data_IF_844202489067
#
_entry.id   IF_844202489067
#
_cell.length_a   1.000
_cell.length_b   1.000
_cell.length_c   1.000
_cell.angle_alpha   90.00
_cell.angle_beta   90.00
_cell.angle_gamma   90.00
#
_symmetry.space_group_name_H-M   'P 1'
#
loop_
_entity.id
_entity.type
_entity.pdbx_description
1 polymer ?
#
# COMPACT_ATOMS: atom_id res chain seq x y z
N UNK A 1 -10.73 -62.42 17.41
CA UNK A 1 -10.28 -61.46 18.57
C UNK A 1 -9.85 -60.33 16.79
N UNK A 2 -10.77 -59.38 16.18
CA UNK A 2 -9.41 -58.58 15.72
C UNK A 2 -10.44 -57.04 16.17
N UNK A 3 -9.27 -56.39 16.40
CA UNK A 3 -8.78 -55.47 17.29
C UNK A 3 -9.11 -54.16 16.07
N UNK A 4 -10.64 -53.22 16.38
CA UNK A 4 -10.72 -52.63 15.62
C UNK A 4 -10.06 -50.99 15.88
N UNK A 5 -8.83 -50.71 15.23
CA UNK A 5 -8.41 -49.22 15.24
C UNK A 5 -8.76 -48.48 14.79
N UNK A 6 -9.84 -47.74 15.36
CA UNK A 6 -10.81 -46.65 15.00
C UNK A 6 -9.35 -45.58 14.56
N UNK A 7 -9.12 -45.18 13.32
CA UNK A 7 -8.40 -44.05 13.30
C UNK A 7 -9.09 -42.60 13.15
N UNK A 8 -8.72 -41.64 14.31
CA UNK A 8 -9.72 -40.28 14.53
C UNK A 8 -9.22 -39.76 14.08
N UNK A 9 -9.69 -39.17 12.63
CA UNK A 9 -9.24 -38.07 11.82
C UNK A 9 -9.26 -36.90 12.37
N UNK A 10 -8.37 -36.22 12.90
CA UNK A 10 -7.92 -34.78 13.29
C UNK A 10 -8.26 -34.06 12.23
N UNK A 11 -9.94 -33.26 12.56
CA UNK A 11 -10.20 -31.96 11.95
C UNK A 11 -9.25 -30.82 12.03
N UNK A 12 -7.94 -30.77 10.78
CA UNK A 12 -7.49 -29.29 11.15
C UNK A 12 -8.15 -28.15 11.01
N UNK A 13 -8.80 -27.55 11.75
CA UNK A 13 -9.79 -25.87 11.40
C UNK A 13 -8.49 -25.22 10.82
N UNK A 14 -8.43 -25.31 9.71
CA UNK A 14 -7.73 -23.89 9.28
C UNK A 14 -8.35 -22.61 9.43
N UNK A 15 -7.74 -22.14 10.23
CA UNK A 15 -7.84 -20.84 10.47
C UNK A 15 -7.85 -19.76 9.50
N UNK A 16 -8.84 -19.03 8.41
CA UNK A 16 -8.26 -18.47 7.46
C UNK A 16 -7.28 -17.59 7.99
N UNK A 17 -6.16 -17.17 7.81
CA UNK A 17 -4.90 -16.05 8.25
C UNK A 17 -5.89 -14.62 7.39
N UNK A 18 -6.41 -14.07 7.88
CA UNK A 18 -7.12 -12.48 7.61
C UNK A 18 -6.01 -11.37 6.43
N UNK A 19 -5.62 -12.08 5.46
CA UNK A 19 -4.44 -11.34 4.49
C UNK A 19 -5.99 -10.42 4.27
N UNK A 20 -5.50 -8.81 4.55
CA UNK A 20 -6.09 -8.17 3.76
C UNK A 20 -6.54 -7.96 2.90
N UNK A 21 -7.47 -8.31 1.83
CA UNK A 21 -7.96 -7.82 1.00
C UNK A 21 -7.17 -6.63 -0.27
N UNK A 22 -6.44 -6.72 -0.19
CA UNK A 22 -5.66 -5.58 -1.01
C UNK A 22 -5.98 -5.71 -2.36
N UNK A 23 -6.98 -4.68 -2.85
CA UNK A 23 -7.22 -3.92 -4.44
C UNK A 23 -6.25 -3.55 -5.27
N UNK A 24 -5.96 -4.11 -6.38
CA UNK A 24 -4.89 -3.03 -7.22
C UNK A 24 -6.04 -1.73 -7.66
N UNK A 25 -5.30 -0.73 -7.56
CA UNK A 25 -5.63 0.40 -8.08
C UNK A 25 -5.12 1.06 -9.29
N UNK A 26 -6.60 1.77 -9.96
CA UNK A 26 -6.22 2.07 -11.18
C UNK A 26 -5.76 3.25 -11.28
N UNK A 27 -5.74 4.50 -12.52
CA UNK A 27 -4.72 5.46 -12.43
C UNK A 27 -5.85 6.83 -11.64
N UNK A 28 -7.74 6.57 -11.93
CA UNK A 28 -8.43 6.98 -11.23
C UNK A 28 -8.58 7.06 -9.80
N UNK A 29 -8.52 5.85 -9.76
CA UNK A 29 -8.75 5.94 -8.16
C UNK A 29 -7.36 5.91 -7.15
N UNK A 30 -6.15 5.77 -8.05
CA UNK A 30 -4.87 6.34 -7.45
C UNK A 30 -4.70 7.76 -6.68
N UNK A 31 -5.15 8.30 -8.21
CA UNK A 31 -5.40 10.15 -7.71
C UNK A 31 -6.38 10.43 -6.73
N UNK A 32 -7.85 9.93 -6.83
CA UNK A 32 -8.75 10.02 -5.87
C UNK A 32 -8.41 10.13 -4.80
N UNK A 33 -7.52 8.79 -3.97
CA UNK A 33 -6.96 8.19 -3.00
C UNK A 33 -5.73 9.43 -2.70
N UNK A 34 -5.02 9.60 -3.25
CA UNK A 34 -4.13 10.30 -3.19
C UNK A 34 -3.93 11.94 -3.01
N UNK A 35 -5.00 12.52 -3.78
CA UNK A 35 -4.98 13.59 -4.09
C UNK A 35 -6.08 14.66 -3.31
N UNK A 36 -5.01 15.63 -2.47
CA UNK A 36 -5.90 16.27 -1.26
C UNK A 36 -5.44 15.50 0.34
N UNK A 37 -5.15 14.29 0.36
CA UNK A 37 -4.72 13.54 1.30
C UNK A 37 -3.38 13.38 1.93
N UNK A 38 -3.30 12.60 3.05
CA UNK A 38 -1.84 12.75 3.47
C UNK A 38 -1.40 10.69 3.79
N UNK A 39 -0.32 10.61 3.47
CA UNK A 39 -0.15 8.61 4.01
C UNK A 39 0.70 8.92 5.09
N UNK A 40 0.57 8.30 6.27
CA UNK A 40 1.35 7.77 7.40
C UNK A 40 1.87 6.66 7.00
N UNK A 41 3.46 6.78 6.57
CA UNK A 41 4.70 5.83 6.56
C UNK A 41 5.25 5.55 7.40
N UNK A 42 5.69 4.79 8.13
CA UNK A 42 6.83 4.92 9.24
C UNK A 42 7.04 5.96 10.39
N UNK A 43 5.76 6.94 10.22
CA UNK A 43 5.44 7.90 10.94
C UNK A 43 6.31 9.03 10.64
N UNK A 44 6.03 8.96 9.78
CA UNK A 44 6.56 10.38 8.55
C UNK A 44 4.85 10.35 7.72
N UNK A 45 4.32 11.34 7.81
CA UNK A 45 3.27 11.97 6.99
C UNK A 45 4.02 12.61 5.48
N UNK A 46 3.42 11.92 4.59
CA UNK A 46 3.11 12.35 3.51
C UNK A 46 2.44 12.92 2.62
N UNK A 47 2.18 14.54 2.42
CA UNK A 47 1.00 14.89 2.27
C UNK A 47 1.54 15.21 0.58
N UNK A 48 -0.39 14.68 -0.43
CA UNK A 48 -0.54 14.98 -1.67
C UNK A 48 -1.03 16.12 -2.08
N UNK A 49 -0.54 17.04 -2.32
CA UNK A 49 -1.28 17.91 -3.12
C UNK A 49 -1.77 17.65 -4.27
N UNK A 50 -3.10 18.46 -4.81
CA UNK A 50 -4.14 18.40 -5.73
C UNK A 50 -2.98 18.84 -7.36
N UNK A 51 -2.29 19.91 -6.78
CA UNK A 51 -1.00 20.25 -7.92
C UNK A 51 -0.20 19.60 -8.15
N UNK A 52 0.34 18.42 -7.86
CA UNK A 52 0.98 17.35 -7.85
C UNK A 52 2.23 17.88 -7.24
N UNK A 53 1.94 18.25 -6.49
CA UNK A 53 3.61 18.74 -5.09
C UNK A 53 3.00 17.81 -3.96
N UNK A 54 4.35 17.47 -3.66
CA UNK A 54 4.38 15.76 -2.16
C UNK A 54 4.81 16.59 -1.19
N UNK A 55 4.89 16.70 0.16
CA UNK A 55 5.51 17.17 1.46
C UNK A 55 5.83 16.35 2.11
N UNK A 56 6.83 15.78 2.98
CA UNK A 56 6.98 15.07 4.08
C UNK A 56 7.41 15.78 4.80
N UNK A 57 6.90 15.21 6.16
CA UNK A 57 7.00 15.73 7.35
C UNK A 57 7.84 14.67 8.70
N UNK A 58 8.77 15.53 9.24
CA UNK A 58 9.82 14.90 10.02
C UNK A 58 10.75 15.54 10.21
N UNK A 59 12.13 15.20 10.83
CA UNK A 59 13.43 16.38 10.88
C UNK A 59 13.68 17.18 10.52
N UNK A 60 13.62 16.20 9.11
CA UNK A 60 13.91 17.45 7.63
C UNK A 60 12.95 17.56 6.75
N UNK A 61 11.83 18.29 6.77
CA UNK A 61 11.04 18.58 5.67
C UNK A 61 11.24 18.76 4.18
N UNK A 62 11.14 17.49 3.43
CA UNK A 62 11.63 17.42 1.95
C UNK A 62 9.88 17.31 1.18
N UNK A 63 10.30 18.19 0.20
CA UNK A 63 9.52 17.94 -1.18
C UNK A 63 9.65 17.90 -1.92
N UNK A 64 8.83 17.78 -3.04
CA UNK A 64 8.95 16.60 -4.40
C UNK A 64 8.03 17.49 -5.20
N UNK A 65 7.78 16.30 -6.40
CA UNK A 65 6.29 15.94 -7.11
C UNK A 65 6.40 14.53 -7.30
N UNK A 66 4.75 14.69 -7.97
CA UNK A 66 3.99 13.36 -7.75
C UNK A 66 2.96 13.45 -9.06
N UNK A 67 2.66 12.40 -9.31
CA UNK A 67 2.00 12.21 -10.25
C UNK A 67 1.40 11.00 -10.39
N UNK A 68 0.37 10.51 -11.16
CA UNK A 68 -0.35 9.31 -11.84
C UNK A 68 0.40 8.88 -13.34
N UNK A 69 0.78 7.96 -13.59
CA UNK A 69 0.95 7.36 -15.21
C UNK A 69 1.09 6.23 -15.26
N UNK A 70 0.16 5.84 -15.74
CA UNK A 70 0.48 3.95 -16.70
C UNK A 70 -0.48 3.54 -15.29
N UNK A 71 -1.16 3.80 -14.42
CA UNK A 71 -2.05 2.79 -13.54
C UNK A 71 -0.96 2.96 -12.32
N UNK A 72 0.13 4.20 -12.28
CA UNK A 72 1.10 3.90 -11.03
C UNK A 72 1.22 5.01 -10.88
N UNK A 73 1.41 5.33 -8.99
CA UNK A 73 1.75 6.73 -8.36
C UNK A 73 3.19 6.89 -8.66
N UNK A 74 3.41 8.11 -9.35
CA UNK A 74 5.08 8.40 -9.25
C UNK A 74 5.96 9.51 -8.95
N UNK A 75 6.55 9.34 -7.90
CA UNK A 75 7.11 10.72 -7.62
C UNK A 75 8.85 10.87 -7.68
N UNK A 76 9.45 11.94 -7.69
CA UNK A 76 10.88 12.29 -7.63
C UNK A 76 11.91 12.18 -6.42
N UNK A 77 10.65 12.10 -5.13
CA UNK A 77 11.27 12.12 -3.97
C UNK A 77 12.99 10.92 -3.94
N UNK A 78 12.43 10.00 -4.56
CA UNK A 78 13.94 8.71 -5.37
C UNK A 78 15.26 9.43 -6.10
N UNK A 79 16.01 8.86 -5.10
CA UNK A 79 17.31 9.59 -6.23
C UNK A 79 17.39 8.87 -7.39
N UNK A 80 17.68 9.75 -8.63
CA UNK A 80 18.03 8.81 -10.01
C UNK A 80 16.44 9.44 -11.13
N UNK A 81 15.69 9.93 -10.27
CA UNK A 81 14.44 10.66 -11.17
C UNK A 81 13.28 9.77 -10.60
N UNK A 82 12.29 10.11 -11.47
CA UNK A 82 10.97 9.23 -11.75
C UNK A 82 10.99 8.03 -11.06
N UNK A 83 10.82 7.34 -9.96
CA UNK A 83 10.40 5.97 -9.56
C UNK A 83 8.69 6.01 -9.50
N UNK A 84 8.02 4.95 -10.01
CA UNK A 84 6.68 4.40 -10.03
C UNK A 84 6.32 3.28 -9.21
N UNK A 85 5.24 3.12 -8.68
CA UNK A 85 4.78 2.30 -8.03
C UNK A 85 3.62 1.58 -8.51
N UNK A 86 3.18 0.43 -8.36
CA UNK A 86 1.79 -0.24 -8.41
C UNK A 86 0.99 0.07 -6.92
N UNK A 87 -0.02 0.38 -6.83
CA UNK A 87 -0.27 0.94 -6.08
C UNK A 87 -2.08 -0.29 -5.41
N UNK A 88 -1.93 -0.43 -4.41
CA UNK A 88 -2.69 -1.51 -3.80
C UNK A 88 -3.72 -0.64 -2.53
N UNK A 89 -5.08 -0.76 -2.32
CA UNK A 89 -5.39 -0.14 -1.30
C UNK A 89 -6.96 -1.34 -0.48
N UNK A 90 -6.85 -1.37 0.65
CA UNK A 90 -8.25 -2.01 1.49
C UNK A 90 -9.07 -0.50 1.92
N UNK A 91 -10.32 -0.72 1.02
CA UNK A 91 -11.59 -0.40 1.27
C UNK A 91 -10.78 1.69 1.67
N UNK A 92 -9.78 1.70 0.92
CA UNK A 92 -9.21 3.34 1.04
C UNK A 92 -8.67 3.78 2.15
N UNK A 93 -8.29 2.66 3.15
CA UNK A 93 -7.86 3.13 4.30
C UNK A 93 -6.78 2.77 4.79
N UNK A 94 -6.07 1.61 3.86
CA UNK A 94 -4.78 1.20 4.15
C UNK A 94 -4.77 1.52 2.24
N UNK A 95 -3.22 1.51 2.86
CA UNK A 95 -2.30 1.87 1.29
C UNK A 95 -1.31 1.29 0.67
N UNK A 96 -0.69 0.52 -0.24
CA UNK A 96 0.50 -0.16 -0.24
C UNK A 96 1.13 0.45 -1.18
N UNK A 97 2.08 0.62 -1.53
CA UNK A 97 2.90 0.86 -3.07
C UNK A 97 3.85 -0.40 -3.40
N UNK A 98 3.86 -0.90 -4.16
CA UNK A 98 4.67 -2.12 -4.52
C UNK A 98 5.70 -1.31 -5.95
N UNK A 99 7.15 -1.46 -5.36
CA UNK A 99 7.89 -1.22 -6.53
C UNK A 99 8.44 -2.35 -7.33
N UNK A 100 9.46 -1.89 -8.63
CA UNK A 100 9.30 -2.73 -9.72
C UNK A 100 10.30 -4.24 -9.37
N UNK A 101 11.13 -3.65 -7.98
CA UNK A 101 11.82 -4.72 -7.42
C UNK A 101 10.70 -5.90 -6.64
N UNK A 102 9.37 -5.65 -5.95
CA UNK A 102 8.95 -6.39 -5.25
C UNK A 102 9.10 -5.55 -3.87
N UNK A 103 9.68 -5.02 -3.72
CA UNK A 103 9.93 -3.63 -2.81
C UNK A 103 8.47 -3.55 -1.86
N UNK A 104 7.75 -3.57 -1.12
CA UNK A 104 6.28 -2.96 -0.54
C UNK A 104 6.41 -1.90 0.87
N UNK A 105 5.68 -0.65 0.49
CA UNK A 105 5.65 0.01 1.73
C UNK A 105 4.32 0.40 1.73
N UNK A 106 3.87 0.14 2.76
CA UNK A 106 2.63 0.31 3.46
C UNK A 106 2.26 1.26 4.71
N UNK A 107 1.62 2.12 4.30
CA UNK A 107 0.45 3.45 5.06
C UNK A 107 -0.41 3.13 5.27
N UNK A 108 -0.99 4.17 6.25
CA UNK A 108 -2.15 4.59 6.40
C UNK A 108 -2.66 5.70 5.66
N UNK A 109 -4.27 6.33 5.24
CA UNK A 109 -4.69 6.93 4.62
C UNK A 109 -5.18 8.18 5.50
N UNK A 110 -5.00 9.34 5.24
CA UNK A 110 -5.62 10.66 6.51
C UNK A 110 -6.48 11.31 5.38
N UNK A 111 -7.01 12.25 6.04
CA UNK A 111 -7.69 13.54 5.83
C UNK A 111 -6.65 14.17 5.49
#
# INVERSE_FOLDING_TARGET
MHMWRMVALALTVATPSAAHDWERQDGGHIFDLLAGHGVVLDGTVQRFERSGVTTLSGDVARGGLWKVERNRFCTDLVPGGWSCFTVESVHGELIRFVGANGSVIEGALIP
#
